data_IF_746050829508
#
_entry.id   IF_746050829508
#
_cell.length_a   1.000
_cell.length_b   1.000
_cell.length_c   1.000
_cell.angle_alpha   90.00
_cell.angle_beta   90.00
_cell.angle_gamma   90.00
#
_symmetry.space_group_name_H-M   'P 1'
#
loop_
_entity.id
_entity.type
_entity.pdbx_description
1 polymer ?
#
# COMPACT_ATOMS: atom_id res chain seq x y z
N UNK A 1 -26.86 34.33 18.60
CA UNK A 1 -26.38 32.93 17.72
C UNK A 1 -25.41 32.05 18.15
N UNK A 2 -25.42 31.20 18.14
CA UNK A 2 -24.39 30.24 18.27
C UNK A 2 -24.12 30.28 17.49
N UNK A 3 -22.35 30.21 17.06
CA UNK A 3 -21.49 29.86 15.99
C UNK A 3 -21.28 28.55 15.58
N UNK A 4 -22.03 28.20 14.80
CA UNK A 4 -21.82 26.99 13.94
C UNK A 4 -20.56 26.72 14.05
N UNK A 5 -19.80 25.46 14.64
CA UNK A 5 -18.56 24.92 14.36
C UNK A 5 -18.21 24.85 13.35
N UNK A 6 -16.95 25.14 12.77
CA UNK A 6 -16.11 24.58 12.05
C UNK A 6 -16.22 23.28 11.26
N UNK A 7 -16.13 23.00 10.20
CA UNK A 7 -16.22 21.77 9.82
C UNK A 7 -14.77 21.05 9.89
N UNK A 8 -14.10 22.43 9.88
CA UNK A 8 -12.76 21.54 10.21
C UNK A 8 -12.20 21.25 11.51
N UNK A 9 -12.99 21.98 12.33
CA UNK A 9 -12.76 22.18 13.89
C UNK A 9 -13.90 20.37 14.42
N UNK A 10 -14.74 20.22 13.55
CA UNK A 10 -15.87 19.42 14.28
C UNK A 10 -15.09 17.98 13.16
N UNK A 11 -14.08 17.72 12.75
CA UNK A 11 -13.59 16.68 12.13
C UNK A 11 -12.11 16.94 12.92
N UNK A 12 -11.14 17.78 13.26
CA UNK A 12 -10.21 17.96 14.41
C UNK A 12 -10.79 17.23 15.82
N UNK A 13 -11.83 17.79 16.30
CA UNK A 13 -13.06 17.13 17.57
C UNK A 13 -13.10 15.50 17.69
N UNK A 14 -13.30 14.97 16.15
CA UNK A 14 -13.61 13.43 15.86
C UNK A 14 -12.22 12.87 16.21
N UNK A 15 -11.11 13.08 15.33
CA UNK A 15 -9.86 12.67 15.72
C UNK A 15 -9.55 12.51 17.04
N UNK A 16 -9.49 13.82 17.53
CA UNK A 16 -8.68 14.06 19.07
C UNK A 16 -9.52 12.97 20.09
N UNK A 17 -11.19 12.87 19.74
CA UNK A 17 -11.87 12.27 21.06
C UNK A 17 -11.64 10.87 20.54
N UNK A 18 -11.94 10.24 19.44
CA UNK A 18 -11.81 8.50 19.01
C UNK A 18 -10.18 8.12 18.96
N UNK A 19 -9.27 8.86 18.94
CA UNK A 19 -7.79 8.56 19.03
C UNK A 19 -7.70 8.38 20.46
N UNK A 20 -7.76 9.34 21.35
CA UNK A 20 -8.01 9.39 22.93
C UNK A 20 -8.58 7.86 23.55
N UNK A 21 -9.46 6.95 22.58
CA UNK A 21 -10.39 6.29 23.11
C UNK A 21 -9.45 4.58 22.89
N UNK A 22 -8.86 5.12 22.03
CA UNK A 22 -7.75 3.71 21.46
C UNK A 22 -6.69 3.76 21.95
N UNK A 23 -5.72 4.96 22.20
CA UNK A 23 -4.85 5.39 22.85
C UNK A 23 -4.74 4.99 24.27
N UNK A 24 -5.87 5.43 24.61
CA UNK A 24 -6.46 5.19 26.30
C UNK A 24 -6.73 3.24 26.46
N UNK A 25 -7.00 2.85 25.89
CA UNK A 25 -7.60 1.37 25.74
C UNK A 25 -5.57 0.10 25.72
N UNK A 26 -4.72 1.00 24.76
CA UNK A 26 -3.65 0.27 24.45
C UNK A 26 -2.81 0.75 25.72
N UNK A 27 -2.79 1.60 26.71
CA UNK A 27 -1.72 1.98 27.41
C UNK A 27 -2.58 1.53 28.79
N UNK A 28 -4.08 1.27 28.63
CA UNK A 28 -4.37 0.08 29.87
C UNK A 28 -4.24 -1.24 29.90
N UNK A 29 -4.49 -2.05 28.59
CA UNK A 29 -4.10 -3.27 28.49
C UNK A 29 -1.94 -3.53 28.26
N UNK A 30 -1.77 -2.23 28.68
CA UNK A 30 -0.24 -2.57 28.02
C UNK A 30 0.27 -3.04 26.43
N UNK A 31 -0.75 -2.33 25.79
CA UNK A 31 -0.36 -2.87 24.25
C UNK A 31 0.81 -1.95 23.60
N UNK A 32 1.09 -2.63 22.95
CA UNK A 32 2.36 -1.96 21.81
C UNK A 32 1.52 -0.92 21.01
N UNK A 33 2.00 0.50 21.41
CA UNK A 33 1.79 1.52 20.29
C UNK A 33 2.17 1.65 18.65
N UNK A 34 1.29 1.58 17.95
CA UNK A 34 1.70 1.33 15.99
C UNK A 34 2.43 2.40 16.05
N UNK A 35 3.61 2.25 15.36
CA UNK A 35 4.35 3.25 14.43
C UNK A 35 5.27 2.96 12.79
N UNK A 36 6.27 3.72 12.87
CA UNK A 36 6.82 3.19 11.44
C UNK A 36 7.71 2.27 11.57
N UNK A 37 8.57 2.13 12.51
CA UNK A 37 9.69 1.08 12.59
C UNK A 37 9.26 -0.45 12.39
N UNK A 38 10.00 -1.07 12.21
CA UNK A 38 10.27 -2.50 11.94
C UNK A 38 8.89 -3.40 13.34
N UNK A 39 9.26 -3.21 14.25
CA UNK A 39 8.87 -3.36 15.25
C UNK A 39 7.53 -3.27 15.31
N UNK A 40 6.77 -2.25 14.94
CA UNK A 40 5.44 -2.35 15.14
C UNK A 40 4.20 -3.28 15.17
N UNK A 41 3.54 -3.15 15.84
CA UNK A 41 2.36 -4.18 15.79
C UNK A 41 1.50 -3.85 14.16
N UNK A 42 1.31 -5.37 13.79
CA UNK A 42 0.72 -5.38 12.30
C UNK A 42 -0.97 -5.06 12.78
N UNK A 43 -1.85 -5.67 13.95
CA UNK A 43 -2.48 -5.51 14.10
C UNK A 43 -2.92 -5.15 15.78
N UNK A 44 -3.58 -3.81 16.13
CA UNK A 44 -3.58 -3.81 17.09
C UNK A 44 -4.09 -4.39 18.23
N UNK A 45 -5.27 -5.49 17.75
CA UNK A 45 -5.67 -6.18 18.52
C UNK A 45 -6.88 -5.37 19.89
N UNK A 46 -7.46 -4.79 18.67
CA UNK A 46 -8.99 -3.81 19.03
C UNK A 46 -9.84 -4.71 19.40
N UNK A 47 -10.61 -4.29 20.24
CA UNK A 47 -12.00 -5.40 20.64
C UNK A 47 -12.67 -4.59 19.62
N UNK A 48 -13.87 -4.97 18.97
CA UNK A 48 -14.93 -4.65 17.94
C UNK A 48 -15.26 -3.67 18.23
N UNK A 49 -16.03 -3.05 19.53
CA UNK A 49 -16.23 -1.75 19.76
C UNK A 49 -15.41 -0.55 19.92
N UNK A 50 -14.01 -0.55 19.60
CA UNK A 50 -13.02 0.08 19.49
C UNK A 50 -12.47 0.13 17.98
N UNK A 51 -12.40 -0.91 17.16
CA UNK A 51 -12.69 -0.97 15.71
C UNK A 51 -13.50 0.10 15.29
N UNK A 52 -14.67 0.27 15.65
CA UNK A 52 -15.66 1.40 14.92
C UNK A 52 -15.33 2.44 15.96
N UNK A 53 -14.33 2.83 16.44
CA UNK A 53 -13.52 4.37 16.56
C UNK A 53 -12.46 4.60 15.64
N UNK A 54 -12.16 3.03 15.37
CA UNK A 54 -10.82 3.67 14.05
C UNK A 54 -11.32 3.60 12.89
N UNK A 55 -12.40 3.57 12.58
CA UNK A 55 -12.77 4.28 11.04
C UNK A 55 -13.22 5.67 10.74
N UNK A 56 -14.38 6.53 11.95
CA UNK A 56 -13.78 7.28 12.19
C UNK A 56 -12.44 8.52 12.36
N UNK A 57 -11.93 7.85 12.76
CA UNK A 57 -10.20 8.21 12.78
C UNK A 57 -9.98 8.39 11.44
N UNK A 58 -9.47 7.14 10.71
CA UNK A 58 -9.01 7.51 9.42
C UNK A 58 -9.84 8.41 8.63
N UNK A 59 -11.17 8.42 8.71
CA UNK A 59 -12.07 9.05 7.31
C UNK A 59 -11.75 10.51 8.06
N UNK A 60 -11.95 11.03 9.00
CA UNK A 60 -11.81 12.33 9.23
C UNK A 60 -10.28 12.95 8.89
N UNK A 61 -9.61 12.47 9.98
CA UNK A 61 -7.79 12.69 9.17
C UNK A 61 -7.77 12.64 7.52
N UNK A 62 -8.19 12.06 6.99
CA UNK A 62 -8.28 11.73 5.20
C UNK A 62 -9.09 12.97 4.76
N UNK A 63 -10.11 13.44 5.49
CA UNK A 63 -11.07 14.62 4.84
C UNK A 63 -10.43 15.50 5.23
N UNK A 64 -9.82 15.96 6.75
CA UNK A 64 -9.26 17.07 6.84
C UNK A 64 -8.05 17.33 6.34
N UNK A 65 -6.90 16.43 5.76
CA UNK A 65 -6.20 16.64 5.17
C UNK A 65 -6.46 17.24 3.31
N UNK A 66 -7.39 16.59 2.88
CA UNK A 66 -7.86 16.57 2.27
C UNK A 66 -8.22 18.15 1.36
N UNK A 67 -9.25 18.68 2.81
CA UNK A 67 -9.71 19.87 2.89
C UNK A 67 -8.47 20.98 2.95
N UNK A 68 -7.60 20.63 3.07
CA UNK A 68 -6.03 21.69 3.73
C UNK A 68 -5.31 21.78 2.76
N UNK A 69 -5.48 20.68 2.23
CA UNK A 69 -4.75 20.51 0.55
C UNK A 69 -5.69 21.50 -0.24
N UNK A 70 -6.97 21.68 -0.54
CA UNK A 70 -7.87 22.48 -1.62
C UNK A 70 -7.55 21.49 -2.77
N UNK A 71 -8.49 22.06 -3.73
CA UNK A 71 -9.11 21.41 -4.93
C UNK A 71 -7.39 21.39 -5.81
N UNK A 72 -6.53 22.17 -5.86
CA UNK A 72 -5.90 22.36 -6.27
C UNK A 72 -4.74 21.00 -6.06
N UNK A 73 -4.55 21.03 -5.27
CA UNK A 73 -3.24 20.15 -4.57
C UNK A 73 -4.20 18.53 -4.61
N UNK A 74 -5.34 18.48 -4.85
CA UNK A 74 -5.95 17.07 -4.79
C UNK A 74 -6.19 16.86 -6.76
N UNK A 75 -6.26 18.08 -7.62
CA UNK A 75 -5.69 17.27 -9.01
C UNK A 75 -4.32 17.28 -9.34
N UNK A 76 -3.71 17.91 -8.58
CA UNK A 76 -1.94 18.25 -8.88
C UNK A 76 -1.22 16.84 -8.48
N UNK A 77 -1.67 16.63 -7.15
CA UNK A 77 -0.99 15.35 -6.71
C UNK A 77 -0.56 14.00 -7.72
N UNK A 78 0.77 13.11 -7.17
CA UNK A 78 1.36 11.61 -8.07
C UNK A 78 1.12 10.70 -7.88
N UNK A 79 -0.07 10.39 -6.83
CA UNK A 79 -0.65 9.26 -5.95
C UNK A 79 0.12 8.18 -6.60
N UNK A 80 -0.49 8.08 -7.82
CA UNK A 80 0.33 6.83 -8.92
C UNK A 80 1.76 6.35 -9.01
N UNK A 81 2.55 7.39 -8.59
CA UNK A 81 4.04 7.24 -8.55
C UNK A 81 4.35 6.80 -7.53
N UNK A 82 3.54 6.60 -6.41
CA UNK A 82 3.67 5.07 -5.09
C UNK A 82 3.69 3.47 -5.37
N UNK A 83 3.51 3.57 -6.85
CA UNK A 83 3.09 1.97 -7.31
C UNK A 83 4.24 1.86 -7.83
N UNK A 84 5.75 2.77 -8.47
CA UNK A 84 6.73 2.89 -8.70
C UNK A 84 7.58 2.19 -8.11
N UNK A 85 7.95 2.10 -6.48
CA UNK A 85 8.57 1.43 -5.58
C UNK A 85 8.26 0.35 -5.27
N UNK A 86 6.95 0.20 -5.04
CA UNK A 86 6.30 -1.04 -4.90
C UNK A 86 6.54 -2.18 -5.94
N UNK A 87 6.49 -1.42 -7.26
CA UNK A 87 6.91 -2.37 -8.50
C UNK A 87 8.51 -2.93 -8.26
N UNK A 88 9.77 -1.82 -8.00
CA UNK A 88 10.57 -2.12 -7.79
C UNK A 88 10.78 -3.55 -6.70
N UNK A 89 10.48 -3.17 -5.70
CA UNK A 89 10.08 -4.26 -4.58
C UNK A 89 10.03 -5.52 -4.97
N UNK A 90 8.79 -5.48 -5.51
CA UNK A 90 7.85 -6.87 -6.12
C UNK A 90 9.41 -7.81 -7.13
N UNK A 91 9.51 -7.00 -8.19
CA UNK A 91 10.29 -7.54 -9.02
C UNK A 91 11.73 -8.07 -8.59
N UNK A 92 12.46 -7.73 -7.39
CA UNK A 92 13.63 -7.95 -7.15
C UNK A 92 13.83 -8.63 -5.82
N UNK A 93 12.41 -8.87 -5.52
CA UNK A 93 12.50 -9.58 -4.04
C UNK A 93 13.24 -8.66 -2.96
N UNK A 94 13.14 -7.05 -3.22
CA UNK A 94 13.95 -6.38 -2.39
C UNK A 94 13.46 -6.46 -0.98
N UNK A 95 12.23 -7.09 -0.03
CA UNK A 95 12.18 -7.44 0.84
C UNK A 95 12.84 -8.09 1.73
N UNK A 96 13.51 -9.24 1.03
CA UNK A 96 13.85 -10.26 1.51
C UNK A 96 15.99 -10.33 1.32
N UNK A 97 15.67 -8.87 0.21
CA UNK A 97 17.43 -8.75 0.65
C UNK A 97 17.90 -7.66 1.66
N UNK A 98 16.98 -6.66 2.30
CA UNK A 98 17.34 -5.93 3.26
C UNK A 98 17.55 -6.58 4.51
N UNK A 99 18.43 -7.01 5.49
CA UNK A 99 18.11 -7.33 6.86
C UNK A 99 17.00 -7.60 7.26
N UNK A 100 16.37 -8.48 7.79
CA UNK A 100 15.51 -8.46 8.74
C UNK A 100 15.38 -7.52 10.21
N UNK A 101 16.42 -7.89 10.33
CA UNK A 101 16.73 -6.99 11.84
C UNK A 101 18.78 -6.24 12.03
N UNK A 102 18.08 -5.33 10.76
CA UNK A 102 19.49 -4.63 10.40
C UNK A 102 19.10 -3.81 9.19
N UNK A 103 20.61 -3.46 8.59
CA UNK A 103 20.58 -2.28 7.53
C UNK A 103 21.78 -2.67 6.92
N UNK A 104 21.32 -2.17 5.84
CA UNK A 104 22.35 -2.27 4.38
C UNK A 104 22.24 -0.96 3.83
N UNK A 105 23.82 -1.19 3.12
CA UNK A 105 23.90 0.65 2.06
C UNK A 105 23.34 0.50 0.73
N UNK A 106 22.64 1.45 0.13
CA UNK A 106 22.05 1.60 -1.54
C UNK A 106 22.87 1.01 -1.98
N UNK A 107 24.52 1.33 -1.95
CA UNK A 107 25.75 0.91 -3.17
C UNK A 107 25.94 -0.95 -3.05
N UNK A 108 25.51 -1.16 -2.27
CA UNK A 108 25.52 -2.79 -1.86
C UNK A 108 24.15 -3.78 -2.24
N UNK A 109 23.25 -2.87 -1.88
CA UNK A 109 21.59 -3.55 -2.24
C UNK A 109 21.60 -3.56 -4.22
N UNK A 110 22.58 -2.15 -4.50
CA UNK A 110 22.34 -1.84 -6.14
C UNK A 110 23.41 -3.25 -6.49
N UNK A 111 24.70 -3.39 -6.32
CA UNK A 111 25.34 -4.23 -6.54
C UNK A 111 24.49 -5.63 -6.53
N UNK A 112 23.75 -6.34 -5.05
CA UNK A 112 23.41 -7.53 -5.57
C UNK A 112 22.10 -7.70 -6.29
N UNK A 113 21.33 -6.54 -6.80
CA UNK A 113 20.54 -6.76 -7.68
C UNK A 113 20.66 -6.27 -9.26
N UNK A 114 22.04 -5.94 -9.61
CA UNK A 114 22.69 -5.71 -10.89
C UNK A 114 21.92 -4.25 -11.36
N UNK A 115 21.56 -3.36 -10.55
CA UNK A 115 21.02 -1.62 -10.97
C UNK A 115 21.75 -0.42 -10.51
N UNK A 116 21.57 0.15 -10.86
CA UNK A 116 22.33 1.53 -10.79
C UNK A 116 21.66 2.16 -9.59
N UNK A 117 23.15 2.52 -8.83
CA UNK A 117 22.58 2.74 -7.41
C UNK A 117 21.72 4.55 -7.08
N UNK A 118 22.09 5.06 -8.05
CA UNK A 118 21.21 6.31 -8.32
C UNK A 118 20.25 6.54 -8.73
N UNK A 119 19.89 5.27 -9.39
CA UNK A 119 18.40 4.90 -10.12
C UNK A 119 17.59 4.51 -9.09
N UNK A 120 18.31 3.08 -7.97
CA UNK A 120 17.67 2.53 -6.97
C UNK A 120 17.40 3.61 -5.80
N UNK A 121 18.73 4.32 -5.42
CA UNK A 121 17.87 5.09 -4.72
C UNK A 121 16.81 6.43 -4.81
N UNK A 122 16.86 6.76 -5.97
CA UNK A 122 15.62 7.67 -6.21
C UNK A 122 14.32 7.11 -6.28
N UNK A 123 13.90 5.78 -6.51
CA UNK A 123 13.38 5.04 -6.41
C UNK A 123 12.74 4.64 -4.99
N UNK A 124 13.86 3.89 -4.54
CA UNK A 124 13.93 3.44 -2.91
C UNK A 124 13.10 5.01 -2.05
N UNK A 125 13.50 6.20 -2.47
CA UNK A 125 13.65 6.94 -1.02
C UNK A 125 11.83 7.95 -1.77
N UNK A 126 11.75 7.28 -2.55
CA UNK A 126 9.85 7.58 -3.20
C UNK A 126 9.47 6.48 -2.30
N UNK A 127 9.47 5.29 -1.78
CA UNK A 127 8.87 4.46 -1.05
C UNK A 127 9.08 4.77 0.25
N UNK A 128 10.13 5.22 0.68
CA UNK A 128 10.33 5.85 2.23
C UNK A 128 9.46 6.81 2.34
N UNK A 129 9.37 7.82 1.88
CA UNK A 129 8.63 8.86 1.53
C UNK A 129 6.87 8.04 2.01
N UNK A 130 6.48 7.48 1.68
CA UNK A 130 5.44 6.67 1.39
C UNK A 130 5.50 5.16 2.61
N UNK A 131 6.35 5.55 3.64
CA UNK A 131 6.77 4.66 4.84
C UNK A 131 7.09 3.09 4.36
N UNK A 132 7.68 2.80 3.23
CA UNK A 132 7.67 1.33 2.58
C UNK A 132 9.12 1.73 2.86
N UNK A 133 9.80 1.36 3.55
CA UNK A 133 11.47 0.85 4.02
C UNK A 133 11.66 2.32 5.35
N UNK A 134 12.92 2.42 5.42
CA UNK A 134 13.14 3.75 6.19
C UNK A 134 15.04 3.76 5.72
N UNK A 135 15.13 5.38 5.59
CA UNK A 135 16.61 5.64 5.40
C UNK A 135 17.23 6.22 7.01
N UNK A 136 17.28 5.42 7.51
CA UNK A 136 17.81 6.47 9.47
C UNK A 136 19.20 7.28 8.94
N UNK A 137 19.89 7.39 7.95
CA UNK A 137 20.96 7.92 7.94
C UNK A 137 21.02 8.46 6.22
N UNK A 138 21.66 9.24 5.61
CA UNK A 138 21.97 8.95 4.40
C UNK A 138 22.91 7.80 4.16
N UNK A 139 22.15 7.07 3.15
CA UNK A 139 22.83 6.27 1.80
C UNK A 139 22.65 4.81 2.86
N UNK A 140 21.76 4.19 3.73
CA UNK A 140 21.71 3.36 4.34
C UNK A 140 20.06 2.88 4.76
N UNK A 141 19.73 1.85 4.29
CA UNK A 141 18.02 1.05 4.12
C UNK A 141 18.06 0.22 5.15
N UNK A 142 17.07 0.51 6.05
CA UNK A 142 16.22 -0.27 6.79
C UNK A 142 14.88 -1.03 6.64
N UNK A 143 14.45 -2.20 7.58
CA UNK A 143 12.89 -2.03 7.66
C UNK A 143 12.06 -0.69 8.39
N UNK A 144 11.05 -0.78 7.38
CA UNK A 144 9.81 -0.13 8.41
C UNK A 144 8.48 -1.30 8.48
N UNK A 145 7.67 -0.95 9.05
CA UNK A 145 6.36 -1.99 9.46
C UNK A 145 5.66 -2.58 8.40
N UNK A 146 5.75 -1.25 7.69
CA UNK A 146 5.04 -2.17 6.04
C UNK A 146 6.45 -2.98 5.43
N UNK A 147 7.41 -2.71 5.25
CA UNK A 147 8.87 -3.18 4.55
C UNK A 147 8.89 -4.41 5.24
N UNK A 148 8.26 -4.84 6.27
CA UNK A 148 9.11 -6.07 7.44
C UNK A 148 7.27 -6.75 6.79
N UNK A 149 6.38 -6.48 6.95
CA UNK A 149 5.29 -6.96 6.66
C UNK A 149 5.31 -8.16 5.48
N UNK A 150 5.93 -7.35 4.17
CA UNK A 150 5.90 -7.61 2.91
C UNK A 150 7.41 -8.93 2.85
N UNK A 151 8.22 -8.71 3.60
CA UNK A 151 9.53 -9.93 4.06
C UNK A 151 8.77 -11.34 4.94
N UNK A 152 7.80 -10.51 5.84
CA UNK A 152 7.24 -11.96 6.89
C UNK A 152 6.39 -12.86 6.16
N UNK A 153 5.77 -11.83 5.31
CA UNK A 153 4.19 -12.59 4.89
C UNK A 153 4.37 -12.98 3.43
N UNK A 154 4.81 -14.15 2.95
CA UNK A 154 4.50 -14.30 1.55
C UNK A 154 3.05 -13.89 1.16
N UNK A 155 2.21 -14.13 1.40
CA UNK A 155 0.98 -13.60 0.92
C UNK A 155 0.48 -12.32 0.95
N UNK A 156 1.32 -11.31 1.68
CA UNK A 156 1.36 -9.40 1.21
C UNK A 156 2.52 -9.64 -0.43
N UNK A 157 3.35 -9.97 0.03
CA UNK A 157 4.48 -9.82 -0.92
C UNK A 157 3.86 -10.43 -2.27
N UNK A 158 2.96 -11.67 -2.17
CA UNK A 158 1.94 -12.27 -3.46
C UNK A 158 1.15 -10.90 -4.41
N UNK A 159 0.47 -10.59 -3.02
CA UNK A 159 -0.12 -9.24 -3.15
C UNK A 159 0.00 -7.99 -3.73
N UNK A 160 1.29 -8.01 -3.00
CA UNK A 160 1.96 -6.70 -3.86
C UNK A 160 2.58 -6.97 -5.22
N UNK A 161 2.65 -8.27 -5.85
CA UNK A 161 2.92 -8.58 -7.06
C UNK A 161 1.50 -8.55 -7.95
N UNK A 162 0.86 -9.34 -7.65
CA UNK A 162 -0.56 -9.24 -8.56
C UNK A 162 -0.95 -7.45 -8.63
N UNK A 163 -0.74 -7.36 -7.45
CA UNK A 163 -1.07 -5.76 -7.54
C UNK A 163 -0.49 -4.86 -8.58
N UNK A 164 0.97 -5.03 -8.56
CA UNK A 164 1.92 -3.83 -9.53
C UNK A 164 1.61 -4.74 -10.90
N UNK A 165 1.87 -5.93 -11.12
CA UNK A 165 1.84 -6.97 -12.16
C UNK A 165 0.52 -7.05 -13.07
N UNK A 166 -0.45 -7.26 -12.36
CA UNK A 166 -1.51 -7.86 -13.09
C UNK A 166 -2.41 -6.50 -12.69
N UNK A 167 -2.76 -6.24 -11.67
CA UNK A 167 -3.99 -4.98 -11.30
C UNK A 167 -3.92 -3.10 -12.10
N UNK A 168 -2.56 -3.13 -11.78
CA UNK A 168 -1.96 -1.70 -12.35
C UNK A 168 -1.71 -1.22 -13.99
N UNK A 169 -1.48 -2.22 -14.24
CA UNK A 169 -1.57 -2.44 -15.84
C UNK A 169 -3.10 -2.00 -16.66
N UNK A 170 -3.73 -3.36 -15.96
CA UNK A 170 -5.09 -3.08 -16.51
C UNK A 170 -5.95 -2.17 -15.88
N UNK A 171 -5.41 -1.21 -15.16
CA UNK A 171 -6.50 -0.24 -14.47
C UNK A 171 -6.09 1.07 -15.42
N UNK A 172 -4.57 0.93 -16.07
CA UNK A 172 -4.30 1.80 -16.76
C UNK A 172 -5.37 2.01 -18.34
N UNK A 173 -5.16 0.53 -18.91
CA UNK A 173 -6.13 0.47 -19.87
C UNK A 173 -8.01 0.31 -19.78
N UNK A 174 -8.73 0.42 -18.36
CA UNK A 174 -10.06 0.38 -18.11
C UNK A 174 -10.34 1.82 -19.08
N UNK A 175 -10.07 2.55 -19.16
CA UNK A 175 -11.14 3.67 -20.01
C UNK A 175 -10.96 3.17 -21.56
N UNK A 176 -9.26 2.86 -22.05
CA UNK A 176 -9.49 2.43 -22.80
C UNK A 176 -10.56 1.39 -23.27
N UNK A 177 -10.87 0.26 -22.57
CA UNK A 177 -11.70 -1.01 -22.84
C UNK A 177 -13.09 -0.46 -22.79
N UNK A 178 -13.49 0.15 -22.26
CA UNK A 178 -14.51 1.11 -21.84
C UNK A 178 -14.80 1.85 -23.30
N UNK A 179 -13.76 2.41 -24.10
CA UNK A 179 -14.41 2.94 -25.18
C UNK A 179 -14.11 1.95 -26.26
N UNK A 180 -13.55 0.37 -26.29
CA UNK A 180 -13.45 -0.41 -27.57
C UNK A 180 -15.21 -1.48 -26.78
N UNK A 181 -15.44 -1.44 -25.96
CA UNK A 181 -16.44 -2.03 -25.70
C UNK A 181 -17.43 -1.34 -24.37
N UNK A 182 -18.05 -0.51 -25.04
CA UNK A 182 -19.12 0.24 -24.25
C UNK A 182 -20.37 -0.63 -23.28
N UNK A 183 -20.42 -1.69 -23.80
CA UNK A 183 -21.40 -2.86 -23.26
C UNK A 183 -21.07 -3.81 -22.64
N UNK A 184 -19.52 -3.62 -22.16
CA UNK A 184 -18.42 -4.97 -21.59
C UNK A 184 -19.33 -6.03 -21.25
N UNK A 185 -20.08 -6.79 -21.96
CA UNK A 185 -20.66 -7.76 -21.60
C UNK A 185 -20.29 -9.55 -21.95
N UNK A 186 -18.98 -9.28 -21.97
CA UNK A 186 -17.74 -10.77 -22.21
C UNK A 186 -16.97 -10.39 -20.66
N UNK A 187 -16.38 -11.56 -20.12
CA UNK A 187 -15.29 -11.49 -19.12
C UNK A 187 -14.19 -10.68 -19.72
N UNK A 188 -13.89 -11.44 -20.70
CA UNK A 188 -12.95 -10.93 -21.98
C UNK A 188 -12.88 -9.23 -22.83
N UNK A 189 -13.89 -8.40 -21.79
CA UNK A 189 -13.78 -7.38 -22.57
C UNK A 189 -13.51 -6.06 -21.06
N UNK A 190 -12.16 -6.45 -20.85
CA UNK A 190 -11.71 -5.84 -19.79
C UNK A 190 -10.53 -4.93 -20.07
N UNK A 191 -9.75 -3.49 -19.05
CA UNK A 191 -8.81 -3.40 -18.83
C UNK A 191 -6.93 -4.16 -18.97
N UNK A 192 -7.75 -5.34 -18.28
CA UNK A 192 -6.93 -6.71 -18.06
C UNK A 192 -6.41 -7.31 -19.55
N UNK A 193 -8.02 -7.60 -20.24
CA UNK A 193 -7.34 -8.32 -21.91
C UNK A 193 -6.36 -7.20 -22.44
N UNK A 194 -6.59 -5.75 -22.81
CA UNK A 194 -6.16 -5.13 -22.91
C UNK A 194 -4.45 -5.22 -22.67
N UNK A 195 -4.02 -4.83 -21.29
CA UNK A 195 -3.06 -4.65 -20.80
C UNK A 195 -1.68 -6.29 -21.23
N UNK A 196 -2.90 -7.22 -21.38
CA UNK A 196 -2.05 -8.82 -21.61
C UNK A 196 -2.00 -8.98 -22.95
N UNK A 197 -2.70 -8.20 -24.13
CA UNK A 197 -3.13 -8.57 -25.57
C UNK A 197 -3.42 -9.66 -25.84
N UNK A 198 -4.62 -10.11 -25.21
CA UNK A 198 -4.99 -11.24 -24.99
C UNK A 198 -6.56 -11.20 -24.94
N UNK A 199 -7.16 -12.12 -25.99
CA UNK A 199 -8.74 -12.47 -25.85
C UNK A 199 -9.39 -13.41 -24.70
N UNK A 200 -8.11 -13.99 -23.79
CA UNK A 200 -9.03 -14.90 -22.96
C UNK A 200 -9.68 -13.92 -21.53
N UNK A 201 -10.28 -14.57 -21.05
CA UNK A 201 -10.85 -14.03 -19.35
C UNK A 201 -9.27 -13.55 -18.68
N UNK A 202 -9.52 -13.04 -17.35
CA UNK A 202 -8.89 -12.88 -16.28
C UNK A 202 -7.89 -14.22 -15.71
N UNK A 203 -8.80 -15.37 -15.71
CA UNK A 203 -8.47 -16.12 -15.06
C UNK A 203 -7.78 -17.15 -16.07
N UNK A 204 -8.20 -17.75 -17.10
CA UNK A 204 -8.04 -18.09 -18.53
C UNK A 204 -6.55 -17.56 -18.39
N UNK A 205 -6.43 -16.45 -18.65
CA UNK A 205 -4.75 -16.10 -19.10
C UNK A 205 -3.50 -15.94 -18.08
N UNK A 206 -4.16 -15.49 -16.47
CA UNK A 206 -3.28 -16.69 -15.23
C UNK A 206 -3.23 -17.97 -15.61
N UNK A 207 -4.15 -19.09 -15.79
CA UNK A 207 -3.20 -20.27 -15.85
C UNK A 207 -2.56 -20.43 -17.04
N UNK A 208 -2.44 -19.41 -18.19
CA UNK A 208 -1.31 -19.76 -18.96
C UNK A 208 0.21 -19.96 -18.21
N UNK A 209 0.13 -19.37 -17.35
CA UNK A 209 1.53 -18.88 -16.58
C UNK A 209 1.73 -18.99 -15.08
N UNK A 210 1.66 -20.63 -14.49
CA UNK A 210 1.76 -21.23 -13.37
C UNK A 210 2.20 -20.57 -12.16
N UNK A 211 3.29 -19.81 -12.35
CA UNK A 211 4.03 -18.76 -11.13
C UNK A 211 2.92 -17.03 -11.48
N UNK A 212 2.24 -16.90 -12.15
CA UNK A 212 1.44 -15.91 -12.09
C UNK A 212 -0.29 -16.17 -11.30
N UNK A 213 -0.39 -17.27 -11.66
CA UNK A 213 -1.45 -18.19 -11.09
C UNK A 213 -1.50 -18.37 -9.54
N UNK A 214 -0.37 -18.83 -9.48
CA UNK A 214 0.13 -18.95 -8.05
C UNK A 214 0.41 -18.18 -6.95
N UNK A 215 1.10 -17.22 -7.51
CA UNK A 215 0.95 -15.35 -6.98
C UNK A 215 -0.81 -15.17 -6.69
N UNK A 216 -1.95 -14.99 -7.65
CA UNK A 216 -3.03 -14.34 -7.51
C UNK A 216 -3.58 -15.47 -6.55
N UNK A 217 -3.49 -16.54 -6.54
CA UNK A 217 -3.92 -17.38 -5.52
C UNK A 217 -4.00 -16.89 -4.69
N UNK A 218 -2.22 -16.72 -3.96
CA UNK A 218 -1.57 -16.75 -2.85
C UNK A 218 -2.35 -15.37 -2.34
N UNK A 219 -2.52 -14.09 -2.89
CA UNK A 219 -3.17 -12.91 -3.01
C UNK A 219 -4.28 -12.79 -2.52
N UNK A 220 -4.89 -13.84 -3.51
CA UNK A 220 -6.87 -14.12 -2.78
C UNK A 220 -6.80 -14.41 -1.85
N UNK A 221 -6.35 -15.51 -1.09
CA UNK A 221 -6.09 -16.13 -0.12
C UNK A 221 -6.07 -14.84 1.11
N UNK A 222 -5.00 -14.04 1.19
CA UNK A 222 -4.82 -13.00 1.81
C UNK A 222 -5.77 -12.38 2.23
N UNK A 223 -6.93 -11.82 1.07
CA UNK A 223 -7.92 -11.06 1.36
C UNK A 223 -8.97 -11.47 1.68
N UNK A 224 -9.27 -13.23 1.66
CA UNK A 224 -10.34 -14.40 1.91
C UNK A 224 -10.17 -14.70 3.21
N UNK A 225 -8.82 -14.35 4.07
CA UNK A 225 -8.83 -14.49 5.18
C UNK A 225 -8.78 -13.30 6.11
N UNK A 226 -9.19 -12.37 5.59
CA UNK A 226 -9.12 -11.14 6.58
C UNK A 226 -10.09 -11.69 7.08
N UNK A 227 -9.10 -11.62 9.11
CA UNK A 227 -10.03 -12.47 10.03
C UNK A 227 -9.81 -13.64 10.66
#
# INVERSE_FOLDING_TARGET
MASSQSRLAELANVVAVHTQRIDSYLCEKALPHPSFAADSPVDLGLPPELEQSRIPVLEASKELNDLLQGPKDLLFNHHHNQLVPLRLISQFDLANEVPANGEIRFGDLAAKIGVDCAALTRILRLGIAHRVFSEPRPGVITHSAVSKLIADDSRVAEWLGANVDDMWPSAEKTVEALVKWPLATEPNQTGFSLANDTADSFYIELEKNPERARRFGGAMSFLTTGE
#
